data_IF_908336169524
#
_entry.id   IF_908336169524
#
_cell.length_a   1.000
_cell.length_b   1.000
_cell.length_c   1.000
_cell.angle_alpha   90.00
_cell.angle_beta   90.00
_cell.angle_gamma   90.00
#
_symmetry.space_group_name_H-M   'P 1'
#
loop_
_entity.id
_entity.type
_entity.pdbx_description
1 polymer ?
#
# COMPACT_ATOMS: atom_id res chain seq x y z
N UNK A 1 18.04 18.18 -4.66
CA UNK A 1 17.28 19.40 -5.42
C UNK A 1 15.81 18.04 -6.07
N UNK A 2 14.92 18.05 -4.79
CA UNK A 2 13.24 16.99 -5.57
C UNK A 2 12.80 18.05 -7.19
N UNK A 3 12.80 17.25 -8.29
CA UNK A 3 12.14 18.04 -9.30
C UNK A 3 11.24 17.88 -9.25
N UNK A 4 10.77 18.70 -8.97
CA UNK A 4 9.16 19.53 -8.94
C UNK A 4 8.16 18.53 -9.69
N UNK A 5 7.18 18.09 -9.51
CA UNK A 5 6.37 17.07 -10.37
C UNK A 5 5.76 17.96 -11.65
N UNK A 6 5.87 17.83 -12.63
CA UNK A 6 5.32 18.11 -13.96
C UNK A 6 4.25 18.15 -13.76
N UNK A 7 3.20 19.28 -14.45
CA UNK A 7 1.75 19.34 -14.54
C UNK A 7 0.98 18.76 -15.17
N UNK A 8 -0.03 17.93 -14.86
CA UNK A 8 -0.51 17.18 -15.80
C UNK A 8 -0.73 17.64 -16.98
N UNK A 9 -0.52 17.05 -18.50
CA UNK A 9 -1.18 17.12 -19.14
C UNK A 9 -2.31 17.98 -19.20
N UNK A 10 -3.50 17.73 -18.87
CA UNK A 10 -4.62 18.00 -18.84
C UNK A 10 -4.95 19.58 -18.17
N UNK A 11 -4.32 19.55 -17.38
CA UNK A 11 -3.98 21.29 -16.81
C UNK A 11 -3.68 21.96 -17.70
N UNK A 12 -2.89 21.60 -19.04
CA UNK A 12 -2.01 22.59 -19.71
C UNK A 12 -3.14 22.56 -21.36
N UNK A 13 -3.86 21.22 -21.50
CA UNK A 13 -5.12 21.26 -22.18
C UNK A 13 -6.21 21.73 -22.04
N UNK A 14 -6.92 22.04 -20.52
CA UNK A 14 -8.21 22.51 -20.60
C UNK A 14 -8.12 23.82 -19.71
N UNK A 15 -6.45 24.53 -19.26
CA UNK A 15 -6.40 25.61 -18.43
C UNK A 15 -7.24 25.29 -17.01
N UNK A 16 -7.50 23.89 -16.87
CA UNK A 16 -8.03 24.12 -15.54
C UNK A 16 -7.87 22.48 -14.73
N UNK A 17 -7.78 22.29 -13.74
CA UNK A 17 -7.39 21.34 -12.71
C UNK A 17 -8.36 19.96 -12.81
N UNK A 18 -8.65 18.75 -13.29
CA UNK A 18 -9.92 17.91 -13.25
C UNK A 18 -10.24 18.58 -11.60
N UNK A 19 -11.79 18.48 -11.27
CA UNK A 19 -12.12 18.36 -9.90
C UNK A 19 -12.64 16.82 -9.58
N UNK A 20 -12.80 15.58 -10.65
CA UNK A 20 -12.97 14.20 -10.32
C UNK A 20 -12.25 13.69 -11.24
N UNK A 21 -11.42 12.48 -10.27
CA UNK A 21 -10.09 11.51 -10.95
C UNK A 21 -11.35 10.44 -10.54
N UNK A 22 -10.80 9.69 -11.61
CA UNK A 22 -11.30 8.09 -11.19
C UNK A 22 -9.92 7.93 -11.31
N UNK A 23 -9.27 6.95 -10.63
CA UNK A 23 -7.99 5.71 -10.16
C UNK A 23 -8.93 4.05 -10.71
N UNK A 24 -8.27 3.84 -11.55
CA UNK A 24 -8.35 2.35 -11.58
C UNK A 24 -7.06 1.70 -12.06
N UNK A 25 -6.36 1.38 -11.75
CA UNK A 25 -4.78 0.33 -12.22
C UNK A 25 -4.70 -0.87 -11.46
N UNK A 26 -4.66 -2.05 -11.99
CA UNK A 26 -3.60 -3.06 -11.51
C UNK A 26 -2.54 -3.77 -11.77
N UNK A 27 -2.11 -4.26 -11.07
CA UNK A 27 -0.85 -5.36 -11.56
C UNK A 27 -0.91 -6.47 -11.09
N UNK A 28 -0.88 -7.84 -11.72
CA UNK A 28 -0.94 -9.13 -11.53
C UNK A 28 0.17 -9.84 -12.26
N UNK A 29 0.80 -10.95 -10.63
CA UNK A 29 2.05 -11.42 -11.82
C UNK A 29 1.88 -12.75 -11.61
N UNK A 30 2.14 -13.32 -12.70
CA UNK A 30 2.26 -15.01 -12.83
C UNK A 30 3.44 -15.59 -11.95
N UNK A 31 2.59 -16.21 -11.24
CA UNK A 31 3.52 -17.12 -10.36
C UNK A 31 3.98 -18.38 -10.87
N UNK A 32 5.27 -18.91 -11.40
CA UNK A 32 6.12 -19.24 -11.94
C UNK A 32 5.89 -20.92 -11.56
N UNK A 33 5.95 -21.09 -10.27
CA UNK A 33 5.29 -22.41 -9.29
C UNK A 33 3.88 -21.80 -9.41
N UNK A 34 2.37 -22.79 -9.61
CA UNK A 34 1.30 -22.33 -9.31
C UNK A 34 0.57 -23.09 -7.87
N UNK A 35 1.56 -23.75 -7.20
CA UNK A 35 1.69 -24.25 -5.87
C UNK A 35 2.22 -23.60 -4.71
N UNK A 36 3.14 -22.43 -5.42
CA UNK A 36 4.07 -21.64 -4.06
C UNK A 36 3.71 -20.18 -4.17
N UNK A 37 3.61 -19.62 -3.37
CA UNK A 37 3.30 -18.19 -3.20
C UNK A 37 4.51 -17.29 -3.24
N UNK A 38 5.72 -18.42 -2.83
CA UNK A 38 6.83 -17.53 -2.91
C UNK A 38 7.87 -17.71 -3.92
N UNK A 39 7.24 -18.20 -5.31
CA UNK A 39 7.80 -18.14 -6.18
C UNK A 39 7.98 -17.03 -7.46
N UNK A 40 7.06 -16.10 -6.56
CA UNK A 40 7.41 -14.51 -7.33
C UNK A 40 8.53 -14.12 -7.17
N UNK A 41 9.56 -13.08 -8.10
CA UNK A 41 10.85 -12.32 -7.30
C UNK A 41 10.27 -11.28 -6.36
N UNK A 42 10.82 -10.69 -5.53
CA UNK A 42 10.99 -9.48 -5.16
C UNK A 42 10.77 -8.35 -5.88
N UNK A 43 11.18 -8.13 -7.14
CA UNK A 43 11.06 -7.12 -7.95
C UNK A 43 9.44 -7.04 -8.43
N UNK A 44 8.78 -7.96 -8.94
CA UNK A 44 7.51 -8.35 -9.11
C UNK A 44 6.30 -8.02 -7.87
N UNK A 45 7.03 -8.54 -7.02
CA UNK A 45 6.41 -8.11 -5.72
C UNK A 45 6.60 -6.49 -5.43
N UNK A 46 7.33 -5.89 -5.68
CA UNK A 46 7.71 -4.00 -5.40
C UNK A 46 7.07 -3.84 -6.92
N UNK A 47 6.81 -4.57 -8.18
CA UNK A 47 6.01 -3.91 -9.01
C UNK A 47 4.42 -3.84 -8.58
N UNK A 48 3.86 -5.00 -8.39
CA UNK A 48 2.73 -5.04 -7.58
C UNK A 48 2.34 -3.77 -6.68
N UNK A 49 3.25 -3.69 -5.73
CA UNK A 49 2.78 -2.56 -4.75
C UNK A 49 2.99 -1.42 -4.96
N UNK A 50 3.90 -1.02 -5.86
CA UNK A 50 4.12 0.07 -6.54
C UNK A 50 2.94 1.11 -7.55
N UNK A 51 1.93 -0.68 -7.89
CA UNK A 51 1.06 -0.60 -8.95
C UNK A 51 -0.13 -0.01 -8.08
N UNK A 52 -0.49 -1.38 -7.15
CA UNK A 52 -1.70 -1.51 -6.50
C UNK A 52 -1.79 -0.91 -5.44
N UNK A 53 -0.83 -0.03 -4.67
CA UNK A 53 -1.03 0.81 -3.38
C UNK A 53 -0.34 2.04 -3.43
N UNK A 54 0.79 2.22 -3.94
CA UNK A 54 1.41 3.47 -3.87
C UNK A 54 1.05 4.77 -5.09
N UNK A 55 0.79 4.33 -6.31
CA UNK A 55 0.17 5.23 -7.33
C UNK A 55 -0.83 5.43 -7.13
N UNK A 56 -2.30 4.85 -6.61
CA UNK A 56 -3.46 5.46 -6.03
C UNK A 56 -3.31 6.62 -4.90
N UNK A 57 -2.54 6.48 -4.05
CA UNK A 57 -1.60 7.38 -3.05
C UNK A 57 -0.73 8.72 -4.06
N UNK A 58 0.12 8.27 -5.12
CA UNK A 58 0.36 9.23 -6.07
C UNK A 58 -0.40 9.96 -6.93
N UNK A 59 -1.51 9.35 -6.70
CA UNK A 59 -2.42 9.67 -7.93
C UNK A 59 -3.26 10.76 -6.76
N UNK A 60 -3.64 10.55 -6.17
CA UNK A 60 -4.74 11.40 -4.82
C UNK A 60 -3.90 12.39 -4.33
N UNK A 61 -2.54 12.67 -4.33
CA UNK A 61 -1.23 13.73 -3.71
C UNK A 61 -1.57 14.95 -4.93
N UNK A 62 -1.29 14.29 -6.57
CA UNK A 62 -1.42 15.19 -7.46
C UNK A 62 -2.93 15.69 -7.30
N UNK A 63 -4.05 15.13 -7.29
CA UNK A 63 -5.41 15.17 -7.42
C UNK A 63 -5.53 17.05 -6.46
N UNK A 64 -5.01 16.41 -5.40
CA UNK A 64 -5.51 17.20 -4.16
C UNK A 64 -4.49 18.30 -4.44
N UNK A 65 -3.43 18.39 -4.76
CA UNK A 65 -2.61 20.07 -5.35
C UNK A 65 -3.23 20.52 -6.49
N UNK A 66 -3.57 19.67 -7.51
CA UNK A 66 -4.55 20.02 -8.82
C UNK A 66 -5.96 21.21 -8.19
N UNK A 67 -6.45 20.85 -6.85
CA UNK A 67 -7.92 21.28 -6.32
C UNK A 67 -7.40 22.53 -5.53
N UNK A 68 -6.59 22.66 -4.91
CA UNK A 68 -6.16 23.60 -4.29
C UNK A 68 -6.03 25.12 -5.00
N UNK A 69 -6.20 24.57 -6.65
CA UNK A 69 -5.79 25.63 -7.34
C UNK A 69 -7.66 25.91 -8.08
N UNK A 70 -7.91 25.17 -7.44
CA UNK A 70 -9.53 25.11 -8.35
C UNK A 70 -10.79 26.33 -7.07
N UNK A 71 -11.41 26.74 -7.61
CA UNK A 71 -12.66 27.49 -6.97
C UNK A 71 -13.21 26.69 -5.62
N UNK A 72 -13.64 27.25 -4.57
CA UNK A 72 -13.76 26.90 -3.50
C UNK A 72 -15.11 26.00 -3.67
N UNK A 73 -16.51 26.49 -4.51
CA UNK A 73 -17.68 26.44 -4.48
C UNK A 73 -17.66 24.74 -5.28
N UNK A 74 -16.21 24.53 -5.98
CA UNK A 74 -16.00 23.39 -6.74
C UNK A 74 -16.31 22.13 -6.08
N UNK A 75 -17.22 21.19 -6.32
CA UNK A 75 -16.74 20.23 -5.40
C UNK A 75 -15.85 19.37 -5.78
N UNK A 76 -15.19 18.27 -5.16
CA UNK A 76 -13.29 17.86 -5.43
C UNK A 76 -14.04 16.25 -4.95
N UNK A 77 -13.26 15.61 -5.91
CA UNK A 77 -13.83 13.94 -5.95
C UNK A 77 -12.98 12.82 -6.31
N UNK A 78 -12.26 12.13 -5.89
CA UNK A 78 -11.57 11.00 -5.75
C UNK A 78 -12.25 9.67 -5.95
N UNK A 79 -12.21 9.20 -6.77
CA UNK A 79 -13.16 7.32 -6.98
C UNK A 79 -11.85 6.41 -7.14
N UNK A 80 -11.45 6.03 -5.94
CA UNK A 80 -10.57 4.83 -6.15
C UNK A 80 -11.17 3.20 -6.65
N UNK A 81 -11.00 2.74 -7.60
CA UNK A 81 -11.84 1.58 -7.72
C UNK A 81 -10.73 0.26 -7.00
N UNK A 82 -11.59 -0.33 -6.07
CA UNK A 82 -10.60 -1.41 -5.28
C UNK A 82 -10.78 -2.95 -6.05
N UNK A 83 -10.15 -3.58 -5.48
CA UNK A 83 -10.24 -5.06 -5.51
C UNK A 83 -11.06 -5.57 -4.57
N UNK A 84 -12.10 -6.87 -4.97
CA UNK A 84 -12.69 -7.84 -3.90
C UNK A 84 -11.66 -9.12 -2.69
N UNK A 85 -10.37 -8.35 -3.17
CA UNK A 85 -9.59 -9.20 -1.59
C UNK A 85 -9.40 -8.51 -0.89
N UNK A 86 -9.35 -7.10 -0.91
CA UNK A 86 -9.81 -5.77 0.12
C UNK A 86 -10.44 -6.76 1.34
N UNK A 87 -11.50 -7.45 1.13
CA UNK A 87 -12.87 -7.71 1.79
C UNK A 87 -12.89 -9.49 2.12
N UNK A 88 -12.20 -9.97 1.05
CA UNK A 88 -12.28 -11.64 1.14
C UNK A 88 -10.80 -12.20 0.65
N UNK A 89 -10.92 -13.32 1.45
CA UNK A 89 -9.36 -14.00 1.12
C UNK A 89 -9.88 -15.10 -0.13
N UNK A 90 -9.05 -14.75 -1.35
CA UNK A 90 -8.82 -15.44 -2.62
C UNK A 90 -7.45 -16.09 -2.34
N UNK A 91 -7.44 -17.37 -2.11
CA UNK A 91 -6.64 -18.61 -1.86
C UNK A 91 -5.68 -18.66 -2.99
N UNK A 92 -5.04 -17.85 -4.23
CA UNK A 92 -4.87 -18.24 -5.21
C UNK A 92 -3.39 -17.83 -5.58
N UNK A 93 -2.07 -18.14 -5.79
CA UNK A 93 -0.66 -18.06 -5.70
C UNK A 93 -0.81 -16.88 -6.52
N UNK A 94 -1.79 -16.76 -8.10
CA UNK A 94 -1.83 -15.80 -8.85
C UNK A 94 -2.57 -14.81 -8.04
N UNK A 95 -3.05 -14.24 -6.91
CA UNK A 95 -3.45 -13.42 -6.54
C UNK A 95 -3.38 -12.74 -5.91
N UNK A 96 -1.83 -13.18 -5.59
CA UNK A 96 -1.02 -13.08 -3.99
C UNK A 96 -0.79 -11.33 -4.09
N UNK A 97 0.40 -10.88 -5.33
CA UNK A 97 0.24 -9.29 -5.22
C UNK A 97 -1.13 -8.44 -5.32
N UNK A 98 -1.74 -8.73 -6.11
CA UNK A 98 -3.39 -8.07 -5.60
C UNK A 98 -3.99 -8.63 -4.07
N UNK A 99 -3.37 -9.18 -3.35
CA UNK A 99 -3.74 -9.56 -1.98
C UNK A 99 -3.05 -8.49 -1.26
N UNK A 100 -1.99 -8.31 -1.74
CA UNK A 100 -0.79 -7.82 -0.76
C UNK A 100 -0.51 -6.45 -0.99
N UNK A 101 -2.13 -5.76 -1.87
CA UNK A 101 -2.28 -4.74 -1.31
C UNK A 101 -3.16 -3.39 -0.49
N UNK A 102 -2.62 -4.17 0.80
CA UNK A 102 -3.26 -4.01 2.20
C UNK A 102 -4.47 -4.23 2.55
N UNK A 103 -4.94 -4.98 3.04
CA UNK A 103 -6.01 -5.31 4.08
C UNK A 103 -5.42 -4.47 5.30
N UNK A 104 -6.26 -3.20 5.33
CA UNK A 104 -6.04 -2.43 6.15
C UNK A 104 -5.99 -2.90 7.74
N UNK A 105 -4.77 -3.63 8.14
CA UNK A 105 -4.42 -3.90 9.55
C UNK A 105 -4.39 -3.12 10.28
N UNK A 106 -4.69 -1.69 10.14
CA UNK A 106 -4.45 -0.70 10.98
C UNK A 106 -5.87 -0.95 12.09
N UNK A 107 -6.85 -1.42 12.00
CA UNK A 107 -8.09 -1.75 13.26
C UNK A 107 -7.20 -2.70 13.91
N UNK A 108 -6.20 -4.06 13.58
CA UNK A 108 -5.83 -5.02 14.29
C UNK A 108 -4.74 -4.78 14.63
N UNK A 109 -3.67 -3.44 14.43
CA UNK A 109 -2.24 -3.71 14.73
C UNK A 109 -2.80 -2.73 16.29
N UNK A 110 -1.77 -3.12 16.92
CA UNK A 110 -1.62 -2.17 18.51
C UNK A 110 -0.60 -1.43 18.69
N UNK A 111 -0.45 -0.14 18.72
CA UNK A 111 0.48 0.35 18.62
C UNK A 111 1.32 0.08 19.94
N UNK A 112 0.96 -0.02 21.22
CA UNK A 112 1.51 0.13 22.19
C UNK A 112 2.59 -1.22 22.15
N UNK A 113 1.81 -2.73 22.00
CA UNK A 113 2.43 -3.86 22.08
C UNK A 113 3.71 -3.78 20.81
N UNK A 114 3.57 -2.94 19.89
CA UNK A 114 4.60 -3.16 18.80
C UNK A 114 5.80 -1.92 19.69
N UNK A 115 5.34 -0.61 20.21
CA UNK A 115 6.49 0.10 21.02
C UNK A 115 7.08 -0.65 22.07
N UNK A 116 6.66 -1.58 22.77
CA UNK A 116 7.01 -2.28 23.86
C UNK A 116 8.00 -3.05 23.25
N UNK A 117 8.01 -4.08 21.98
CA UNK A 117 8.48 -5.08 21.38
C UNK A 117 9.67 -4.27 20.98
N UNK A 118 9.98 -3.40 20.25
CA UNK A 118 10.91 -2.24 19.70
C UNK A 118 11.88 -2.06 21.02
N UNK A 119 11.23 -1.96 22.20
CA UNK A 119 11.78 -1.50 23.14
C UNK A 119 12.47 -2.63 23.62
N UNK A 120 12.18 -4.00 23.33
CA UNK A 120 12.96 -4.94 24.04
C UNK A 120 14.28 -5.64 22.91
N UNK A 121 14.05 -5.49 21.50
CA UNK A 121 14.62 -5.59 20.77
C UNK A 121 16.04 -4.47 21.03
N UNK A 122 16.06 -3.34 20.91
CA UNK A 122 16.92 -2.27 21.40
C UNK A 122 17.44 -2.42 22.63
N UNK A 123 17.00 -2.77 23.92
CA UNK A 123 17.61 -2.78 24.63
C UNK A 123 18.70 -4.51 24.94
N UNK A 124 18.27 -5.48 24.12
CA UNK A 124 18.56 -6.46 24.15
C UNK A 124 18.50 -7.16 24.87
N UNK A 125 17.02 -7.65 25.27
CA UNK A 125 16.49 -8.24 26.37
C UNK A 125 16.90 -9.70 26.48
N UNK A 126 16.93 -10.21 25.25
CA UNK A 126 16.82 -12.09 24.94
C UNK A 126 17.52 -12.27 23.57
N UNK A 127 18.12 -13.30 23.15
CA UNK A 127 18.43 -13.83 21.75
C UNK A 127 17.59 -14.08 20.68
N UNK A 128 17.04 -12.35 20.46
CA UNK A 128 15.44 -12.49 19.56
C UNK A 128 16.22 -12.72 18.15
N UNK A 129 15.98 -13.30 17.21
CA UNK A 129 16.86 -13.01 16.01
C UNK A 129 15.74 -11.90 15.60
N UNK A 130 16.99 -10.92 14.30
CA UNK A 130 16.53 -10.01 13.55
C UNK A 130 14.99 -10.10 12.75
N UNK A 131 15.11 -11.25 12.15
CA UNK A 131 13.91 -11.57 11.82
C UNK A 131 12.83 -12.32 13.25
N UNK A 132 12.02 -11.38 13.89
CA UNK A 132 11.42 -11.94 14.69
C UNK A 132 9.56 -11.47 14.54
N UNK A 133 9.11 -12.90 15.21
CA UNK A 133 7.19 -12.34 15.08
C UNK A 133 6.68 -12.09 16.80
N UNK A 134 6.38 -11.33 17.17
CA UNK A 134 5.63 -11.11 18.16
C UNK A 134 4.59 -11.30 18.57
N UNK A 135 3.50 -11.48 19.36
CA UNK A 135 2.43 -11.57 20.02
C UNK A 135 1.81 -10.42 21.44
N UNK A 136 0.85 -9.83 21.42
CA UNK A 136 0.75 -9.11 22.08
C UNK A 136 0.78 -9.85 23.33
N UNK A 137 1.10 -9.07 24.63
CA UNK A 137 1.36 -9.64 25.80
C UNK A 137 2.19 -10.84 26.20
N UNK A 138 2.54 -11.43 24.92
CA UNK A 138 3.40 -12.23 24.68
C UNK A 138 5.03 -12.32 24.92
N UNK A 139 5.42 -10.87 24.11
CA UNK A 139 6.77 -11.04 23.34
C UNK A 139 7.12 -11.34 22.39
N UNK A 140 8.29 -12.15 22.25
CA UNK A 140 8.37 -13.02 20.80
C UNK A 140 8.23 -14.33 21.08
N UNK A 141 7.20 -14.91 19.90
CA UNK A 141 6.81 -16.02 19.61
C UNK A 141 7.95 -16.59 18.39
N UNK A 142 8.64 -17.72 18.42
CA UNK A 142 8.89 -18.43 17.47
C UNK A 142 7.51 -19.50 17.08
N UNK A 143 6.46 -19.53 16.17
CA UNK A 143 5.86 -20.27 15.72
C UNK A 143 6.86 -21.92 14.84
N UNK A 144 6.25 -22.90 15.60
CA UNK A 144 7.07 -24.15 14.32
C UNK A 144 6.18 -24.47 13.32
#
# INVERSE_FOLDING_TARGET
MGVAPRPPKVKTEFHISPSVVVYNAAALTNSPDKDSIFSISVESVALGLNVNTISPYVAAQQAVSGWETLPKEIKKTFICTGNIMKVSIVPMPLMLDLGMDGKFKGMALDGAAHGEFYAQLANYEENVPWHATFVKDKGYVQFK
#
